data_IF_935488240280
#
_entry.id   IF_935488240280
#
_cell.length_a   1.000
_cell.length_b   1.000
_cell.length_c   1.000
_cell.angle_alpha   90.00
_cell.angle_beta   90.00
_cell.angle_gamma   90.00
#
_symmetry.space_group_name_H-M   'P 1'
#
loop_
_entity.id
_entity.type
_entity.pdbx_description
1 polymer ?
#
# COMPACT_ATOMS: atom_id res chain seq x y z
N UNK A 1 7.23 -11.86 -7.62
CA UNK A 1 6.56 -10.80 -7.45
C UNK A 1 6.67 -9.37 -8.56
N UNK A 2 5.68 -9.17 -9.75
CA UNK A 2 6.30 -8.82 -10.86
C UNK A 2 5.16 -7.22 -10.37
N UNK A 3 3.96 -7.24 -10.13
CA UNK A 3 3.61 -6.50 -10.11
C UNK A 3 3.21 -5.23 -8.54
N UNK A 4 3.53 -4.36 -8.06
CA UNK A 4 3.51 -3.31 -6.90
C UNK A 4 2.39 -2.36 -7.49
N UNK A 5 1.77 -2.83 -6.64
CA UNK A 5 0.64 -1.36 -6.28
C UNK A 5 1.20 -0.28 -5.52
N UNK A 6 1.37 0.96 -5.00
CA UNK A 6 1.51 2.10 -4.25
C UNK A 6 0.72 3.10 -4.15
N UNK A 7 -0.20 2.67 -3.21
CA UNK A 7 -1.76 4.17 -3.30
C UNK A 7 -0.62 5.69 -2.40
N UNK A 8 -0.68 6.51 -2.92
CA UNK A 8 -0.57 7.66 -2.24
C UNK A 8 -1.55 8.89 -2.01
N UNK A 9 -0.92 9.63 -1.00
CA UNK A 9 -1.89 10.98 -1.03
C UNK A 9 -0.73 12.37 -1.17
N UNK A 10 0.83 11.86 -1.86
CA UNK A 10 1.78 12.51 -2.09
C UNK A 10 2.23 13.22 -0.29
N UNK A 11 2.18 12.18 0.75
CA UNK A 11 2.69 13.48 2.22
C UNK A 11 3.85 12.18 2.34
N UNK A 12 4.85 12.35 2.84
CA UNK A 12 6.52 12.01 3.00
C UNK A 12 6.46 10.17 3.34
N UNK A 13 5.03 9.83 3.87
CA UNK A 13 4.53 8.65 4.07
C UNK A 13 4.98 7.84 3.35
N UNK A 14 3.94 8.22 2.22
CA UNK A 14 3.16 8.00 1.21
C UNK A 14 4.97 7.99 0.15
N UNK A 15 5.43 8.33 -0.01
CA UNK A 15 6.85 8.77 -0.44
C UNK A 15 7.94 7.60 -0.15
N UNK A 16 7.70 7.40 1.65
CA UNK A 16 8.48 6.35 2.48
C UNK A 16 8.74 5.14 1.51
N UNK A 17 7.03 4.68 1.53
CA UNK A 17 6.48 3.59 0.58
C UNK A 17 6.83 3.15 -0.92
N UNK A 18 7.15 4.43 -1.66
CA UNK A 18 7.41 4.88 -2.85
C UNK A 18 8.90 4.21 -3.38
N UNK A 19 9.59 4.52 -2.22
CA UNK A 19 10.53 4.70 -2.21
C UNK A 19 11.19 3.06 -1.72
N UNK A 20 10.59 2.25 -0.75
CA UNK A 20 10.54 1.25 -0.84
C UNK A 20 10.63 0.47 -1.94
N UNK A 21 8.87 0.48 -2.53
CA UNK A 21 8.41 -0.12 -3.89
C UNK A 21 9.70 0.01 -5.09
N UNK A 22 10.64 1.21 -5.17
CA UNK A 22 11.34 1.23 -5.91
C UNK A 22 12.54 0.52 -5.94
N UNK A 23 13.20 -0.14 -4.87
CA UNK A 23 13.94 -0.61 -4.64
C UNK A 23 13.88 -1.67 -4.48
N UNK A 24 12.57 -2.31 -3.82
CA UNK A 24 12.14 -3.91 -4.09
C UNK A 24 11.87 -4.27 -5.93
N UNK A 25 11.44 -3.46 -6.92
CA UNK A 25 10.82 -3.02 -8.25
C UNK A 25 13.08 -3.13 -8.69
N UNK A 26 13.32 -2.49 -8.32
CA UNK A 26 14.63 -2.97 -9.37
C UNK A 26 15.20 -3.90 -8.42
N UNK A 27 15.10 -4.92 -7.49
CA UNK A 27 15.63 -6.04 -7.30
C UNK A 27 15.46 -7.13 -7.88
N UNK A 28 13.85 -6.95 -8.37
CA UNK A 28 12.83 -8.07 -8.74
C UNK A 28 12.49 -7.88 -10.27
N UNK A 29 13.01 -6.60 -10.66
CA UNK A 29 12.36 -6.73 -12.12
C UNK A 29 10.68 -6.10 -12.24
N UNK A 30 10.02 -5.30 -11.11
CA UNK A 30 9.24 -5.51 -11.02
C UNK A 30 8.29 -3.67 -11.39
N UNK A 31 7.03 -4.13 -11.76
CA UNK A 31 6.66 -2.87 -12.19
C UNK A 31 5.44 -2.17 -11.56
N UNK A 32 6.05 -0.96 -10.94
CA UNK A 32 5.47 -0.12 -10.06
C UNK A 32 4.05 0.68 -10.84
N UNK A 33 2.73 0.50 -9.91
CA UNK A 33 1.21 1.41 -10.00
C UNK A 33 1.18 2.05 -9.35
N UNK A 34 0.85 3.12 -9.65
CA UNK A 34 0.82 4.70 -8.59
C UNK A 34 -0.89 5.03 -8.38
N UNK A 35 -1.34 4.80 -7.27
CA UNK A 35 -2.84 5.42 -7.26
C UNK A 35 -3.00 5.94 -6.29
N UNK A 36 -3.24 7.36 -6.56
CA UNK A 36 -4.23 7.98 -5.69
C UNK A 36 -5.62 8.31 -6.31
N UNK A 37 -6.20 8.59 -4.73
CA UNK A 37 -7.60 8.27 -4.64
C UNK A 37 -8.29 9.59 -4.34
N UNK A 38 -9.04 10.43 -5.14
CA UNK A 38 -9.40 11.74 -5.02
C UNK A 38 -10.68 10.95 -4.27
N UNK A 39 -11.07 11.42 -2.77
CA UNK A 39 -12.18 11.60 -2.49
C UNK A 39 -13.09 12.92 -2.39
N UNK A 40 -13.59 13.04 -3.85
CA UNK A 40 -14.86 13.73 -4.08
C UNK A 40 -15.84 14.07 -3.19
N UNK A 41 -16.35 15.01 -2.44
CA UNK A 41 -17.41 15.35 -2.02
C UNK A 41 -18.77 15.32 -2.80
N UNK A 42 -19.95 14.33 -2.75
CA UNK A 42 -20.86 14.12 -3.43
C UNK A 42 -21.56 15.37 -3.66
N UNK A 43 -21.55 16.47 -3.09
CA UNK A 43 -21.93 17.65 -3.34
C UNK A 43 -21.40 18.34 -4.56
N UNK A 44 -19.94 18.46 -4.46
CA UNK A 44 -19.24 18.86 -5.73
C UNK A 44 -19.82 18.57 -7.09
N UNK A 45 -20.33 17.38 -7.34
CA UNK A 45 -20.89 16.85 -8.48
C UNK A 45 -21.90 17.70 -9.62
N UNK A 46 -22.78 19.06 -8.65
CA UNK A 46 -23.85 19.70 -8.94
C UNK A 46 -23.73 21.55 -9.11
N UNK A 47 -22.48 21.74 -9.22
CA UNK A 47 -22.16 23.15 -9.15
C UNK A 47 -21.42 23.60 -10.67
N UNK A 48 -22.45 23.56 -11.53
CA UNK A 48 -21.84 24.07 -13.07
C UNK A 48 -22.48 25.52 -13.15
N UNK A 49 -22.80 26.26 -12.39
CA UNK A 49 -23.26 27.56 -12.75
C UNK A 49 -22.46 28.69 -12.53
N UNK A 50 -22.07 29.16 -13.75
CA UNK A 50 -21.31 30.48 -14.14
C UNK A 50 -19.55 30.21 -14.22
N UNK A 51 -19.61 29.22 -15.34
CA UNK A 51 -17.90 29.83 -15.76
C UNK A 51 -16.97 29.13 -15.11
N UNK A 52 -16.63 29.09 -13.52
CA UNK A 52 -16.16 28.59 -12.67
C UNK A 52 -15.69 27.19 -13.45
N UNK A 53 -14.43 26.45 -13.12
CA UNK A 53 -13.49 25.13 -13.73
C UNK A 53 -14.59 24.64 -11.85
N UNK A 54 -15.54 23.59 -12.27
CA UNK A 54 -15.77 22.65 -11.61
C UNK A 54 -14.91 22.18 -10.28
N UNK A 55 -15.19 22.76 -9.05
CA UNK A 55 -13.99 22.03 -8.09
C UNK A 55 -13.32 20.92 -8.03
N UNK A 56 -13.99 19.71 -8.89
CA UNK A 56 -13.47 18.41 -8.65
C UNK A 56 -12.43 18.44 -9.67
N UNK A 57 -12.49 19.22 -10.82
CA UNK A 57 -11.65 19.41 -12.28
C UNK A 57 -10.06 19.68 -11.42
N UNK A 58 -10.19 21.01 -10.47
CA UNK A 58 -9.31 21.73 -10.31
C UNK A 58 -8.16 20.49 -9.11
N UNK A 59 -8.78 19.72 -8.08
CA UNK A 59 -8.49 18.43 -7.80
C UNK A 59 -7.66 17.53 -8.46
N UNK A 60 -8.49 17.20 -9.87
CA UNK A 60 -7.90 16.28 -10.45
C UNK A 60 -6.81 16.70 -10.95
N UNK A 61 -6.30 18.23 -11.77
CA UNK A 61 -5.67 18.88 -11.92
C UNK A 61 -4.66 18.82 -10.81
N UNK A 62 -4.75 19.34 -9.67
CA UNK A 62 -3.56 19.31 -8.72
C UNK A 62 -3.00 17.77 -8.78
N UNK A 63 -3.60 16.63 -8.35
CA UNK A 63 -3.24 15.35 -8.56
C UNK A 63 -2.56 15.26 -9.77
N UNK A 64 -2.61 15.49 -10.55
CA UNK A 64 -2.21 15.29 -12.47
C UNK A 64 -0.81 15.82 -12.25
N UNK A 65 -0.59 17.35 -11.74
CA UNK A 65 0.22 18.12 -11.31
C UNK A 65 2.03 17.07 -10.20
N UNK A 66 0.91 16.61 -9.46
CA UNK A 66 1.41 16.33 -8.27
C UNK A 66 2.03 15.10 -8.66
N UNK A 67 1.63 14.28 -9.88
CA UNK A 67 2.43 13.07 -10.80
C UNK A 67 3.63 13.07 -11.30
N UNK A 68 3.36 13.92 -12.04
CA UNK A 68 4.58 14.42 -12.74
C UNK A 68 5.69 14.74 -12.16
N UNK A 69 5.41 15.63 -11.00
CA UNK A 69 6.64 16.08 -10.07
C UNK A 69 6.98 14.51 -9.56
N UNK A 70 6.25 13.65 -8.81
CA UNK A 70 6.42 12.37 -8.36
C UNK A 70 6.88 11.74 -8.96
N UNK A 71 6.64 11.23 -10.36
CA UNK A 71 7.36 10.39 -11.04
C UNK A 71 8.82 10.96 -12.03
N UNK A 72 9.61 12.40 -11.86
CA UNK A 72 10.54 12.78 -12.14
C UNK A 72 11.24 12.87 -10.74
N UNK A 73 11.18 12.03 -9.77
CA UNK A 73 11.72 11.62 -9.05
C UNK A 73 13.27 10.96 -9.27
N UNK A 74 14.69 10.77 -8.60
CA UNK A 74 15.83 10.32 -8.98
C UNK A 74 15.53 8.80 -8.57
N UNK A 75 15.19 8.71 -7.23
CA UNK A 75 15.46 7.12 -7.36
C UNK A 75 14.07 5.86 -7.97
N UNK A 76 12.67 6.48 -9.20
CA UNK A 76 12.72 5.83 -9.83
C UNK A 76 12.84 5.86 -11.20
N UNK A 77 14.26 6.20 -11.45
CA UNK A 77 15.12 6.51 -12.61
C UNK A 77 15.04 4.66 -12.95
N UNK A 78 14.94 4.40 -14.11
CA UNK A 78 15.15 2.96 -14.56
C UNK A 78 14.31 2.18 -14.44
N UNK A 79 12.94 2.78 -13.67
CA UNK A 79 11.88 2.05 -13.35
C UNK A 79 11.04 1.57 -14.34
N UNK A 80 9.98 0.46 -14.66
CA UNK A 80 9.03 0.38 -15.70
C UNK A 80 7.84 0.60 -14.52
N UNK A 81 7.34 2.21 -14.55
CA UNK A 81 5.97 2.63 -13.89
C UNK A 81 5.20 2.96 -15.24
N UNK A 82 4.36 2.37 -15.16
CA UNK A 82 3.18 1.94 -16.05
C UNK A 82 1.83 2.57 -16.24
N UNK A 83 1.73 3.20 -14.72
CA UNK A 83 0.45 3.48 -14.91
C UNK A 83 0.39 4.91 -13.83
N UNK A 84 0.40 6.09 -13.46
CA UNK A 84 -0.18 6.90 -12.70
C UNK A 84 -1.86 6.52 -12.52
N UNK A 85 -3.03 6.34 -11.65
CA UNK A 85 -3.81 5.70 -12.00
C UNK A 85 -4.56 6.79 -10.77
N UNK A 86 -5.93 7.95 -10.84
CA UNK A 86 -6.23 8.54 -10.31
C UNK A 86 -8.04 8.27 -10.16
N UNK A 87 -8.05 7.38 -8.83
CA UNK A 87 -9.40 7.09 -8.67
C UNK A 87 -10.36 7.91 -8.04
N UNK A 88 -11.49 7.58 -7.93
CA UNK A 88 -12.61 8.50 -7.75
C UNK A 88 -13.76 8.26 -6.48
N UNK A 89 -13.11 7.31 -5.86
CA UNK A 89 -13.95 6.58 -4.92
C UNK A 89 -13.49 6.59 -3.12
N UNK A 90 -13.37 5.57 -2.40
CA UNK A 90 -12.99 5.29 -0.74
C UNK A 90 -11.66 4.67 -1.49
N UNK A 91 -10.05 4.63 -0.76
CA UNK A 91 -9.18 4.38 -1.05
C UNK A 91 -9.26 2.59 -0.71
N UNK A 92 -9.71 2.34 0.33
CA UNK A 92 -9.28 1.17 0.32
C UNK A 92 -10.73 0.23 -0.90
N UNK A 93 -12.01 0.68 -1.80
CA UNK A 93 -12.27 0.29 -2.62
C UNK A 93 -11.51 0.35 -3.99
N UNK A 94 -10.93 1.61 -4.59
CA UNK A 94 -9.95 1.74 -5.89
C UNK A 94 -9.05 0.77 -5.39
N UNK A 95 -7.77 0.60 -4.49
CA UNK A 95 -6.46 -0.22 -4.12
C UNK A 95 -7.49 -1.79 -4.70
N UNK A 96 -8.48 -2.15 -4.15
CA UNK A 96 -9.12 -3.62 -4.08
C UNK A 96 -9.82 -3.88 -6.13
N UNK A 97 -10.18 -2.62 -6.45
CA UNK A 97 -10.30 -2.90 -7.73
C UNK A 97 -9.17 -2.79 -8.47
N UNK A 98 -8.17 -1.65 -8.94
CA UNK A 98 -6.67 -1.90 -9.05
C UNK A 98 -6.21 -2.86 -9.06
N UNK A 99 -5.74 -3.90 -7.64
CA UNK A 99 -5.55 -5.32 -7.55
C UNK A 99 -6.08 -6.19 -8.54
N UNK A 100 -7.07 -5.96 -8.45
CA UNK A 100 -8.05 -7.09 -9.58
C UNK A 100 -7.83 -6.80 -10.67
N UNK A 101 -8.03 -5.61 -11.38
CA UNK A 101 -7.56 -5.78 -12.64
C UNK A 101 -6.67 -5.64 -12.94
N UNK A 102 -5.44 -5.27 -12.62
CA UNK A 102 -4.13 -5.28 -12.84
C UNK A 102 -3.11 -6.48 -12.64
N UNK A 103 -3.68 -7.22 -11.53
CA UNK A 103 -3.08 -8.67 -11.22
C UNK A 103 -2.08 -8.11 -10.22
N UNK A 104 -2.18 -7.10 -9.49
CA UNK A 104 -1.01 -6.80 -8.88
C UNK A 104 -1.04 -8.06 -7.13
N UNK A 105 0.46 -8.23 -7.46
CA UNK A 105 1.37 -8.89 -6.46
C UNK A 105 1.44 -8.51 -5.35
N UNK A 106 1.17 -7.28 -4.63
CA UNK A 106 1.81 -6.58 -3.72
C UNK A 106 1.36 -5.46 -3.35
N UNK A 107 0.31 -4.98 -2.35
CA UNK A 107 0.30 -3.57 -2.01
C UNK A 107 1.57 -2.74 -0.84
N UNK A 108 2.15 -2.02 -1.33
CA UNK A 108 3.01 -1.21 -0.98
C UNK A 108 2.79 0.69 -0.04
N UNK A 109 2.11 0.46 0.94
CA UNK A 109 1.49 1.73 1.50
C UNK A 109 2.20 2.31 2.62
N UNK A 110 2.11 3.68 3.18
CA UNK A 110 2.62 4.39 4.40
C UNK A 110 1.41 4.27 5.08
N UNK A 111 2.16 4.23 6.53
CA UNK A 111 1.49 3.85 7.63
C UNK A 111 0.29 4.57 8.08
N UNK A 112 1.18 6.04 7.87
CA UNK A 112 -0.36 7.24 7.90
C UNK A 112 -0.18 8.32 6.62
N UNK A 113 -1.03 8.93 6.50
CA UNK A 113 -1.35 9.77 5.58
C UNK A 113 -0.96 11.09 6.00
N UNK A 114 -1.66 12.21 5.83
CA UNK A 114 -1.10 13.39 6.03
C UNK A 114 -1.54 14.09 7.13
N UNK A 115 -3.05 13.13 7.82
CA UNK A 115 -3.47 13.11 9.42
C UNK A 115 -3.18 13.14 10.08
N UNK A 116 -1.95 12.18 10.21
CA UNK A 116 -0.99 11.11 11.49
C UNK A 116 -0.61 11.91 13.23
N UNK A 117 -1.38 12.23 13.69
CA UNK A 117 -1.02 13.02 15.04
C UNK A 117 -0.01 11.81 15.58
N UNK A 118 -0.16 10.64 15.79
CA UNK A 118 0.51 9.90 16.71
C UNK A 118 1.38 8.39 16.15
N UNK A 119 2.84 8.69 16.06
CA UNK A 119 3.56 7.37 16.05
C UNK A 119 2.90 6.33 16.22
N UNK A 120 2.12 5.68 17.14
CA UNK A 120 1.85 4.19 17.27
C UNK A 120 0.31 3.73 16.18
N UNK A 121 -0.27 4.65 15.56
CA UNK A 121 -1.56 4.53 14.75
C UNK A 121 -1.13 4.36 13.57
N UNK A 122 -2.08 3.37 13.09
CA UNK A 122 -1.97 3.09 11.71
C UNK A 122 -3.03 3.81 11.08
N UNK A 123 -2.85 4.75 9.94
CA UNK A 123 -4.22 5.64 9.54
C UNK A 123 -5.28 4.60 9.25
N UNK A 124 -6.56 5.41 9.20
CA UNK A 124 -7.76 4.71 8.88
C UNK A 124 -7.70 3.95 7.77
N UNK A 125 -7.42 4.69 6.51
CA UNK A 125 -7.42 4.49 5.01
C UNK A 125 -6.36 2.96 4.86
N UNK A 126 -5.33 2.90 5.69
CA UNK A 126 -4.27 1.81 5.78
C UNK A 126 -4.69 0.61 6.03
N UNK A 127 -5.28 0.42 7.40
CA UNK A 127 -6.21 -0.29 8.33
C UNK A 127 -7.35 -0.83 7.30
N UNK A 128 -7.77 -0.28 6.96
CA UNK A 128 -9.20 -0.53 6.02
C UNK A 128 -8.46 -1.51 4.55
N UNK A 129 -7.27 -1.29 4.19
CA UNK A 129 -6.52 -1.58 2.95
C UNK A 129 -6.09 -3.17 3.74
N UNK A 130 -5.73 -3.35 5.00
CA UNK A 130 -4.89 -4.51 5.47
C UNK A 130 -6.16 -5.28 5.68
N UNK A 131 -7.36 -4.82 6.32
CA UNK A 131 -8.32 -5.84 6.25
C UNK A 131 -9.07 -6.40 5.52
N UNK A 132 -9.04 -5.29 3.86
CA UNK A 132 -9.99 -5.97 3.39
C UNK A 132 -9.00 -6.37 1.91
N UNK A 133 -7.45 -6.20 1.79
CA UNK A 133 -7.00 -6.76 0.97
C UNK A 133 -6.79 -8.37 0.76
N UNK A 134 -6.88 -8.63 -0.75
CA UNK A 134 -6.73 -10.57 -1.17
C UNK A 134 -4.95 -10.60 -0.83
N UNK A 135 -4.40 -9.90 -0.89
CA UNK A 135 -3.10 -10.07 -1.35
C UNK A 135 -2.30 -9.51 -0.03
N UNK A 136 -0.79 -9.40 -0.29
CA UNK A 136 -0.23 -8.87 1.10
C UNK A 136 -0.42 -7.43 1.09
N UNK A 137 -0.02 -6.70 1.74
CA UNK A 137 0.13 -5.13 2.23
C UNK A 137 1.51 -5.39 3.15
N UNK A 138 2.31 -4.57 2.41
CA UNK A 138 3.61 -3.95 3.21
C UNK A 138 3.06 -2.59 3.75
N UNK A 139 3.49 -2.46 5.02
CA UNK A 139 3.19 -1.14 6.35
C UNK A 139 4.41 -0.59 5.91
N UNK A 140 4.94 0.75 5.32
CA UNK A 140 6.04 1.52 5.80
C UNK A 140 5.25 2.33 7.01
N UNK A 141 6.52 2.55 7.66
CA UNK A 141 6.42 3.32 8.87
C UNK A 141 7.28 4.51 8.70
N UNK A 142 8.74 4.14 8.37
CA UNK A 142 9.57 5.37 8.35
C UNK A 142 10.34 4.99 7.24
N UNK A 143 11.53 6.08 6.80
CA UNK A 143 12.14 6.39 5.38
C UNK A 143 13.50 5.26 5.47
N UNK A 144 13.20 4.28 4.56
CA UNK A 144 14.34 3.09 4.34
C UNK A 144 15.40 3.75 3.24
N UNK A 145 16.74 3.86 3.58
CA UNK A 145 17.58 4.25 2.56
C UNK A 145 18.09 3.02 1.76
N UNK A 146 18.00 2.20 2.71
CA UNK A 146 18.50 0.56 2.35
C UNK A 146 17.63 -0.29 3.06
N UNK A 147 16.12 -0.54 2.06
CA UNK A 147 15.16 -1.72 2.58
C UNK A 147 15.56 -2.82 2.52
N UNK A 148 15.96 -3.78 3.68
CA UNK A 148 16.69 -5.17 4.19
C UNK A 148 15.20 -6.17 4.74
N UNK A 149 14.77 -7.25 3.93
CA UNK A 149 14.07 -8.47 4.81
C UNK A 149 14.87 -9.00 5.18
N UNK A 150 16.04 -9.11 5.75
CA UNK A 150 16.71 -10.15 6.55
C UNK A 150 16.32 -11.35 7.03
N UNK A 151 15.22 -10.66 8.28
CA UNK A 151 14.70 -11.43 8.87
C UNK A 151 12.89 -11.06 8.84
N UNK A 152 12.00 -12.38 9.00
CA UNK A 152 10.68 -11.73 8.42
C UNK A 152 10.10 -12.62 9.77
N UNK A 153 9.26 -12.44 10.75
CA UNK A 153 8.25 -12.71 11.76
C UNK A 153 7.19 -12.96 11.53
N UNK A 154 6.48 -14.32 11.30
CA UNK A 154 5.59 -14.76 11.13
C UNK A 154 4.76 -14.82 12.52
N UNK A 155 3.53 -14.21 12.58
CA UNK A 155 2.99 -14.36 13.85
C UNK A 155 1.62 -15.45 13.53
N UNK A 156 1.15 -16.29 14.22
CA UNK A 156 0.44 -17.17 13.59
C UNK A 156 -0.12 -18.15 15.09
N UNK A 157 -1.33 -18.35 15.35
CA UNK A 157 -2.37 -19.26 16.19
C UNK A 157 -2.10 -20.50 15.71
N UNK A 158 -1.32 -20.63 14.12
CA UNK A 158 -1.62 -22.25 13.65
C UNK A 158 -3.13 -22.80 13.28
N UNK A 159 -4.15 -22.22 13.14
CA UNK A 159 -5.40 -22.38 12.77
C UNK A 159 -5.72 -22.54 11.37
N UNK A 160 -6.62 -23.08 11.02
CA UNK A 160 -6.65 -23.55 9.47
C UNK A 160 -6.41 -22.44 8.62
N UNK A 161 -6.55 -21.18 9.39
CA UNK A 161 -7.36 -19.72 8.69
C UNK A 161 -5.95 -19.48 8.20
N UNK A 162 -4.81 -19.55 9.05
CA UNK A 162 -3.23 -18.86 8.94
C UNK A 162 -2.72 -19.61 7.72
N UNK A 163 -3.13 -20.80 6.94
CA UNK A 163 -2.63 -21.09 5.90
C UNK A 163 -2.57 -20.60 4.82
N UNK A 164 -3.34 -19.82 4.26
CA UNK A 164 -3.70 -18.89 3.13
C UNK A 164 -2.60 -17.48 3.25
N UNK A 165 -2.82 -16.96 4.30
CA UNK A 165 -1.73 -15.73 4.66
C UNK A 165 -0.61 -16.59 4.80
N UNK A 166 0.28 -17.74 5.45
CA UNK A 166 1.16 -18.23 5.66
C UNK A 166 1.92 -18.49 4.17
N UNK A 167 1.25 -18.78 2.69
CA UNK A 167 1.32 -18.90 2.07
C UNK A 167 2.03 -17.73 0.73
N UNK A 168 0.93 -16.92 1.15
CA UNK A 168 1.45 -15.39 0.66
C UNK A 168 2.96 -14.96 1.46
N UNK A 169 2.87 -14.88 2.49
CA UNK A 169 4.14 -14.95 3.38
C UNK A 169 5.42 -15.31 2.99
N UNK A 170 5.00 -16.71 2.74
CA UNK A 170 6.15 -17.62 1.50
C UNK A 170 6.33 -17.28 0.52
N UNK A 171 5.58 -16.71 -0.32
CA UNK A 171 6.02 -16.44 -1.58
C UNK A 171 6.61 -14.69 -1.45
N UNK A 172 5.97 -13.85 -0.34
CA UNK A 172 6.85 -12.98 -0.55
C UNK A 172 8.30 -12.87 -0.03
N UNK A 173 8.90 -13.90 0.87
CA UNK A 173 9.71 -14.21 1.39
C UNK A 173 10.62 -15.03 0.85
N UNK A 174 10.48 -15.57 -0.52
CA UNK A 174 10.77 -16.48 -1.28
C UNK A 174 11.25 -14.95 -2.45
N UNK A 175 10.44 -14.07 -2.81
CA UNK A 175 10.67 -13.13 -3.77
C UNK A 175 11.80 -12.09 -3.42
N UNK A 176 11.99 -12.46 -2.16
CA UNK A 176 12.76 -11.13 -1.13
C UNK A 176 13.97 -11.88 -0.71
N UNK A 177 14.07 -13.06 -1.32
CA UNK A 177 15.35 -14.53 -0.28
C UNK A 177 15.60 -14.02 1.12
N UNK A 178 14.84 -13.85 2.06
CA UNK A 178 13.86 -14.08 3.28
C UNK A 178 13.81 -15.21 4.42
N UNK A 179 14.04 -15.17 5.56
CA UNK A 179 14.20 -16.45 6.03
C UNK A 179 12.88 -16.06 7.20
N UNK A 180 11.94 -17.30 6.95
CA UNK A 180 10.58 -17.24 7.95
C UNK A 180 10.88 -17.14 9.45
N UNK A 181 10.93 -16.47 10.35
CA UNK A 181 10.56 -17.22 11.87
C UNK A 181 9.35 -17.18 12.21
N UNK A 182 8.62 -18.21 12.41
CA UNK A 182 7.74 -18.65 13.33
C UNK A 182 7.52 -17.73 14.68
N UNK A 183 6.95 -17.20 14.71
CA UNK A 183 6.14 -16.61 16.45
C UNK A 183 4.10 -17.24 16.99
N UNK A 184 4.67 -18.01 17.65
CA UNK A 184 3.34 -18.39 18.72
C UNK A 184 3.40 -17.83 19.62
N UNK A 185 2.44 -17.09 20.32
CA UNK A 185 1.73 -16.56 21.40
C UNK A 185 1.11 -17.35 22.27
N UNK A 186 1.29 -17.95 23.12
CA UNK A 186 0.32 -18.35 24.05
C UNK A 186 -0.15 -17.30 25.02
N UNK A 187 -1.05 -17.37 25.19
CA UNK A 187 -1.99 -17.00 26.28
C UNK A 187 -2.35 -17.71 27.78
N UNK A 188 -2.36 -17.18 28.77
CA UNK A 188 -3.03 -18.02 29.71
C UNK A 188 -4.51 -18.61 29.60
N UNK A 189 -5.33 -17.63 29.04
CA UNK A 189 -6.45 -17.79 28.42
C UNK A 189 -6.84 -19.36 28.16
N UNK A 190 -5.73 -19.50 27.18
CA UNK A 190 -5.75 -20.81 25.79
C UNK A 190 -5.43 -22.47 26.44
N UNK A 191 -4.77 -22.45 27.62
CA UNK A 191 -4.29 -23.12 28.47
C UNK A 191 -5.50 -24.25 29.13
N UNK A 192 -6.20 -25.13 27.74
CA UNK A 192 -7.12 -25.93 28.19
C UNK A 192 -5.96 -26.75 28.85
N UNK A 193 -5.86 -26.78 30.34
CA UNK A 193 -5.63 -27.87 30.83
C UNK A 193 -6.55 -29.53 30.14
N UNK A 194 -5.92 -30.55 29.89
CA UNK A 194 -5.85 -31.38 29.70
C UNK A 194 -6.25 -32.34 30.19
N UNK A 195 -7.41 -32.63 30.61
CA UNK A 195 -7.60 -33.72 31.76
C UNK A 195 -7.31 -35.08 31.24
#
# INVERSE_FOLDING_TARGET
MKRILVPTDFSEQAENALKVAAQLAKKNESEIYVLNSLELPTHLSSSGANGAMPESLFFIKLAEKYFEELLEKPYLEGLLIHEAIIGHGEVYKDVNEVVKEKNIDLVIMGSQGTNGFMELFIGSNTEKVVRTSKIPVLVIKNNHEDFKTDNFVYATDFSEECKIPFNQAKKFAEGTNTHINLLYINTPSEFKTTK
#
